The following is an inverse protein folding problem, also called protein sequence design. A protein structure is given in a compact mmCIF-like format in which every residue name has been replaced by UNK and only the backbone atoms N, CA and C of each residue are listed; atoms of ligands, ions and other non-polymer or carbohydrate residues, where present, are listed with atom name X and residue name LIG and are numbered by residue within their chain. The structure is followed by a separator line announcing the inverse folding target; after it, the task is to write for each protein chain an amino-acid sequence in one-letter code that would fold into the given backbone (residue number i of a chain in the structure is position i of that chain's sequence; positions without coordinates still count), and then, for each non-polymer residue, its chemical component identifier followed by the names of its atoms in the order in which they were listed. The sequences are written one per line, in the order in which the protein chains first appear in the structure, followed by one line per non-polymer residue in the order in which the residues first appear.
data_IF_193314599102
#
_entry.id   IF_193314599102
#
_cell.length_a   1.000
_cell.length_b   1.000
_cell.length_c   1.000
_cell.angle_alpha   90.00
_cell.angle_beta   90.00
_cell.angle_gamma   90.00
#
_symmetry.space_group_name_H-M   'P 1'
#
loop_
_entity.id
_entity.type
_entity.pdbx_description
1 polymer ?
#
# COMPACT_ATOMS: atom_id res chain seq x y z
N UNK A 1 0.44 3.54 -9.56
CA UNK A 1 1.00 4.68 -9.01
C UNK A 1 0.68 6.10 -8.31
N UNK A 2 2.01 6.21 -7.86
CA UNK A 2 1.79 6.82 -6.24
C UNK A 2 0.39 8.44 -6.71
N UNK A 3 0.17 8.50 -7.70
CA UNK A 3 -1.05 10.14 -7.76
C UNK A 3 -1.93 9.58 -8.33
N UNK A 4 -2.82 10.29 -7.95
CA UNK A 4 -4.85 9.89 -8.41
C UNK A 4 -4.48 10.58 -9.64
N UNK A 5 -5.47 10.44 -10.62
CA UNK A 5 -6.17 11.28 -11.79
C UNK A 5 -5.48 12.73 -12.15
N UNK A 6 -6.32 13.81 -10.50
CA UNK A 6 -6.28 14.79 -10.26
C UNK A 6 -4.64 15.63 -9.46
N UNK A 7 -3.57 14.36 -9.85
CA UNK A 7 -1.82 14.62 -9.68
C UNK A 7 -1.76 14.41 -8.45
N UNK A 8 -3.02 14.11 -6.99
CA UNK A 8 -2.62 14.42 -5.94
C UNK A 8 -2.37 13.41 -5.23
N UNK A 9 -1.58 13.11 -4.04
CA UNK A 9 -0.74 11.99 -3.67
C UNK A 9 -2.40 10.92 -3.72
N UNK A 10 -2.15 9.84 -3.49
CA UNK A 10 -3.33 8.86 -3.14
C UNK A 10 -3.38 9.02 -1.73
N UNK A 11 -5.09 8.98 -1.25
CA UNK A 11 -5.11 9.88 -0.06
C UNK A 11 -4.82 8.46 0.80
N UNK A 12 -4.56 7.33 0.60
CA UNK A 12 -4.56 6.34 1.17
C UNK A 12 -2.93 5.85 1.86
N UNK A 13 -2.07 6.55 0.99
CA UNK A 13 0.01 6.28 0.51
C UNK A 13 -0.26 6.75 2.18
N UNK A 14 -0.37 8.06 2.58
CA UNK A 14 0.67 8.44 3.71
C UNK A 14 0.58 7.15 4.82
N UNK A 15 -0.72 7.14 5.25
CA UNK A 15 -1.64 6.41 6.04
C UNK A 15 -0.81 5.05 6.43
N UNK A 16 -0.55 4.24 5.04
CA UNK A 16 -0.30 3.27 4.41
C UNK A 16 1.46 3.20 4.68
N UNK A 17 1.98 3.97 4.59
CA UNK A 17 3.46 4.18 5.00
C UNK A 17 4.10 3.90 6.31
N UNK A 18 2.99 5.27 6.89
CA UNK A 18 2.83 5.38 8.49
C UNK A 18 2.97 3.96 9.55
N UNK A 19 2.14 3.19 8.84
CA UNK A 19 1.59 1.85 9.36
C UNK A 19 3.09 1.10 9.01
N UNK A 20 3.67 0.83 8.23
CA UNK A 20 4.81 -0.13 7.60
C UNK A 20 5.76 0.55 8.35
N UNK A 21 6.26 1.78 8.44
CA UNK A 21 7.41 2.15 9.16
C UNK A 21 7.24 2.29 10.63
N UNK A 22 5.88 2.09 11.38
CA UNK A 22 5.60 1.57 12.24
C UNK A 22 6.42 0.46 12.86
N UNK A 23 5.62 -0.36 11.94
CA UNK A 23 5.75 -2.00 11.65
C UNK A 23 7.38 -2.26 11.68
N UNK A 24 8.58 -1.49 11.44
CA UNK A 24 9.80 -1.45 11.18
C UNK A 24 10.49 -1.69 9.75
N UNK A 25 9.69 -1.81 8.94
CA UNK A 25 9.69 -1.82 7.58
C UNK A 25 10.76 -0.44 6.68
N UNK A 26 11.39 -1.21 6.31
CA UNK A 26 12.53 -0.04 5.70
C UNK A 26 11.83 0.16 4.01
N UNK A 27 11.74 1.70 3.87
CA UNK A 27 11.61 2.05 2.22
C UNK A 27 11.59 1.09 0.68
N UNK A 28 12.58 0.04 1.15
CA UNK A 28 13.04 -0.93 0.01
C UNK A 28 11.85 -1.89 0.39
N UNK A 29 11.68 -2.33 1.52
CA UNK A 29 10.64 -3.63 1.54
C UNK A 29 9.03 -2.79 1.44
N UNK A 30 9.06 -1.70 1.75
CA UNK A 30 7.50 -1.40 1.91
C UNK A 30 7.17 -1.02 -0.16
N UNK A 31 8.64 -0.69 -0.17
CA UNK A 31 8.44 -0.62 -2.60
C UNK A 31 8.33 -1.50 -2.97
N UNK A 32 9.09 -2.65 -2.02
CA UNK A 32 9.09 -4.48 -2.88
C UNK A 32 7.62 -4.68 -2.75
N UNK A 33 6.86 -4.50 -1.30
CA UNK A 33 5.43 -5.18 -1.50
C UNK A 33 5.04 -4.59 -1.88
N UNK A 34 4.63 -3.13 -1.97
CA UNK A 34 3.89 -2.28 -3.27
C UNK A 34 3.57 -2.91 -4.33
N UNK A 35 4.87 -3.20 -4.57
CA UNK A 35 5.02 -3.83 -6.23
C UNK A 35 5.15 -5.04 -6.15
N UNK A 36 5.10 -5.66 -5.55
CA UNK A 36 5.32 -7.44 -6.22
C UNK A 36 4.11 -7.32 -5.98
N UNK A 37 3.35 -8.61 -7.00
CA UNK A 37 2.57 -9.27 -7.16
C UNK A 37 1.68 -10.33 -6.25
N UNK A 38 0.71 -9.94 -5.43
CA UNK A 38 -0.08 -11.14 -4.57
C UNK A 38 -0.99 -11.85 -5.45
N UNK A 39 -0.92 -13.20 -5.40
CA UNK A 39 -1.89 -13.71 -5.53
C UNK A 39 -3.34 -13.92 -4.50
N UNK A 40 -2.90 -13.47 -4.05
CA UNK A 40 -4.71 -13.16 -2.63
C UNK A 40 -5.07 -11.51 -2.76
N UNK A 41 -4.00 -10.94 -3.82
CA UNK A 41 -4.83 -9.95 -4.50
C UNK A 41 -5.31 -9.54 -5.94
N UNK A 42 -6.31 -8.92 -6.48
CA UNK A 42 -5.81 -8.89 -7.92
C UNK A 42 -4.81 -7.75 -8.17
N UNK A 43 -3.71 -7.99 -8.74
CA UNK A 43 -2.42 -6.94 -9.06
C UNK A 43 -1.63 -7.18 -8.08
N UNK A 44 -0.89 -6.32 -8.00
CA UNK A 44 -0.68 -5.88 -6.79
C UNK A 44 -0.63 -4.60 -5.98
N UNK A 45 -0.22 -4.22 -4.87
CA UNK A 45 -1.10 -3.51 -3.62
C UNK A 45 -1.52 -2.12 -4.10
N UNK A 46 -0.18 -1.63 -4.85
CA UNK A 46 -0.22 -0.65 -5.02
C UNK A 46 -1.33 0.11 -6.59
N UNK A 47 -1.66 -0.97 -7.30
CA UNK A 47 -2.78 -0.51 -8.21
C UNK A 47 -4.05 -1.06 -7.23
N UNK A 48 -4.11 -1.47 -6.20
CA UNK A 48 -5.49 -1.34 -5.32
C UNK A 48 -5.95 0.16 -4.74
N UNK A 49 -4.99 1.01 -4.62
CA UNK A 49 -4.77 2.08 -3.74
C UNK A 49 -6.02 3.16 -4.45
N UNK A 50 -5.96 2.94 -5.90
CA UNK A 50 -7.00 3.78 -6.24
C UNK A 50 -8.49 3.43 -6.45
N UNK A 51 -8.68 2.33 -6.42
CA UNK A 51 -10.05 1.69 -6.20
C UNK A 51 -10.81 1.13 -4.44
N UNK A 52 -11.60 0.40 -4.78
CA UNK A 52 -12.37 -0.51 -3.67
C UNK A 52 -11.80 -1.17 -2.89
N UNK A 53 -10.52 -1.57 -3.03
CA UNK A 53 -9.73 -2.39 -2.28
C UNK A 53 -8.45 -1.79 -1.51
N UNK A 54 -8.75 -0.21 -1.70
CA UNK A 54 -7.78 -0.25 -0.85
C UNK A 54 -7.80 -0.28 0.48
N UNK A 55 -9.06 -0.43 0.99
CA UNK A 55 -8.93 -0.68 2.54
C UNK A 55 -8.42 -1.97 2.77
N UNK A 56 -8.50 -2.93 1.45
CA UNK A 56 -7.81 -4.46 1.85
C UNK A 56 -6.73 -4.00 2.15
N UNK A 57 -5.93 -3.36 1.02
CA UNK A 57 -4.49 -3.24 1.24
C UNK A 57 -3.87 -2.51 2.80
N UNK A 58 -4.63 -1.77 4.02
CA UNK A 58 -4.01 -0.97 4.36
C UNK A 58 -4.51 -1.89 5.73
N UNK A 59 -5.60 -2.96 5.71
CA UNK A 59 -5.67 -3.93 6.72
C UNK A 59 -4.75 -4.98 6.82
N UNK A 60 -4.11 -5.59 5.35
CA UNK A 60 -2.94 -6.22 5.25
C UNK A 60 -1.61 -5.96 5.82
N UNK A 61 -1.22 -4.41 5.46
CA UNK A 61 -0.18 -3.26 6.17
C UNK A 61 -0.32 -3.94 7.39
N UNK A 62 -1.52 -3.37 8.03
CA UNK A 62 -1.89 -3.16 9.59
C UNK A 62 -1.56 -4.84 10.71
N UNK A 63 -1.55 -5.93 9.41
CA UNK A 63 -1.72 -7.19 10.42
C UNK A 63 -0.50 -7.39 9.68
N UNK A 64 0.43 -6.51 9.17
CA UNK A 64 2.28 -7.08 8.52
C UNK A 64 2.85 -6.75 9.74
N UNK A 65 2.43 -5.40 10.20
CA UNK A 65 2.76 -4.35 10.97
C UNK A 65 3.16 -4.41 12.94
N UNK A 66 1.61 -5.35 13.21
CA UNK A 66 1.64 -6.36 14.51
C UNK A 66 2.45 -7.47 14.51
#
# INVERSE_FOLDING_TARGET
MFFGEDGQIVKWLPGLLAVLHDGGYTDIEILRWLFLADDSLPGRPVDALHGDLAREVIRRAQAMAF
#
